data_IF_663324473679
#
_entry.id   IF_663324473679
#
_cell.length_a   1.000
_cell.length_b   1.000
_cell.length_c   1.000
_cell.angle_alpha   90.00
_cell.angle_beta   90.00
_cell.angle_gamma   90.00
#
_symmetry.space_group_name_H-M   'P 1'
#
loop_
_entity.id
_entity.type
_entity.pdbx_description
1 polymer ?
#
# COMPACT_ATOMS: atom_id res chain seq x y z
N UNK A 1 12.35 -13.62 -2.39
CA UNK A 1 10.99 -12.90 -3.03
C UNK A 1 9.51 -13.46 -2.81
N UNK A 2 8.97 -12.84 -2.49
CA UNK A 2 7.29 -13.29 -2.37
C UNK A 2 7.03 -12.39 -3.19
N UNK A 3 5.83 -13.13 -3.70
CA UNK A 3 4.45 -13.02 -4.30
C UNK A 3 3.65 -12.49 -3.32
N UNK A 4 2.24 -11.10 -3.60
CA UNK A 4 1.70 -11.07 -2.33
C UNK A 4 0.52 -11.77 -2.80
N UNK A 5 0.22 -12.58 -3.66
CA UNK A 5 -0.46 -14.01 -3.68
C UNK A 5 -0.74 -14.91 -2.86
N UNK A 6 0.93 -15.32 -2.62
CA UNK A 6 1.27 -15.87 -1.87
C UNK A 6 1.81 -16.18 -0.06
N UNK A 7 1.73 -14.89 -0.13
CA UNK A 7 1.58 -14.42 1.83
C UNK A 7 0.37 -13.97 2.71
N UNK A 8 -0.76 -14.31 2.02
CA UNK A 8 -2.13 -13.86 2.50
C UNK A 8 -2.80 -12.88 2.42
N UNK A 9 -2.53 -12.01 1.06
CA UNK A 9 -3.39 -11.42 0.50
C UNK A 9 -4.99 -11.80 0.12
N UNK A 10 -5.76 -11.74 1.06
CA UNK A 10 -7.17 -12.37 0.88
C UNK A 10 -7.97 -11.64 0.42
N UNK A 11 -8.51 -11.46 -0.88
CA UNK A 11 -9.60 -10.50 -1.42
C UNK A 11 -10.75 -11.10 -1.37
N UNK A 12 -11.96 -9.70 -1.93
CA UNK A 12 -12.64 -10.00 -2.73
C UNK A 12 -13.11 -10.27 -3.88
N UNK A 13 -14.23 -10.68 -4.85
CA UNK A 13 -13.97 -11.88 -6.23
C UNK A 13 -14.20 -10.60 -6.98
N UNK A 14 -13.88 -9.36 -6.54
CA UNK A 14 -14.07 -8.36 -8.10
C UNK A 14 -12.80 -8.14 -8.53
N UNK A 15 -12.30 -8.82 -9.33
CA UNK A 15 -11.36 -8.66 -10.28
C UNK A 15 -11.18 -7.71 -10.78
N UNK A 16 -9.95 -6.72 -11.19
CA UNK A 16 -9.25 -5.45 -10.91
C UNK A 16 -9.77 -4.64 -10.37
N UNK A 17 -10.32 -4.67 -8.82
CA UNK A 17 -10.77 -3.70 -7.60
C UNK A 17 -10.84 -4.08 -6.81
N UNK A 18 -10.16 -5.09 -6.56
CA UNK A 18 -10.67 -6.40 -5.35
C UNK A 18 -9.90 -5.66 -4.03
N UNK A 19 -11.30 -5.85 -3.13
CA UNK A 19 -10.92 -5.12 -1.59
C UNK A 19 -10.17 -6.31 -1.24
N UNK A 20 -9.21 -5.74 0.10
CA UNK A 20 -8.87 -6.88 1.31
C UNK A 20 -9.63 -7.15 2.45
N UNK A 21 -9.70 -8.51 2.68
CA UNK A 21 -10.41 -8.61 3.51
C UNK A 21 -9.67 -8.68 5.16
N UNK A 22 -10.15 -8.23 6.06
CA UNK A 22 -9.90 -8.65 7.47
C UNK A 22 -9.11 -9.70 8.20
N UNK A 23 -9.08 -10.81 7.32
CA UNK A 23 -8.60 -12.12 7.37
C UNK A 23 -6.99 -11.95 6.90
N UNK A 24 -6.35 -10.81 6.03
CA UNK A 24 -5.63 -10.42 5.68
C UNK A 24 -4.56 -10.43 6.67
N UNK A 25 -4.79 -9.30 7.09
CA UNK A 25 -4.14 -8.72 8.05
C UNK A 25 -2.89 -10.25 9.47
N UNK A 26 -4.02 -10.79 10.06
CA UNK A 26 -3.36 -12.15 10.88
C UNK A 26 -2.39 -13.63 9.89
N UNK A 27 -3.44 -13.36 8.11
CA UNK A 27 -2.45 -14.01 7.45
C UNK A 27 -1.24 -13.61 7.19
N UNK A 28 -1.32 -12.19 6.77
CA UNK A 28 0.28 -12.06 6.34
C UNK A 28 1.10 -11.92 6.86
N UNK A 29 0.86 -11.46 8.64
CA UNK A 29 1.34 -11.31 9.81
C UNK A 29 2.30 -12.89 10.27
N UNK A 30 1.45 -13.81 10.38
CA UNK A 30 1.54 -15.04 10.57
C UNK A 30 2.93 -15.55 9.60
N UNK A 31 2.57 -15.43 7.92
CA UNK A 31 3.69 -16.10 7.30
C UNK A 31 4.90 -14.81 7.08
N UNK A 32 4.71 -13.82 7.34
CA UNK A 32 6.38 -13.07 7.02
C UNK A 32 7.15 -13.27 8.46
N UNK A 33 6.22 -13.55 9.57
CA UNK A 33 6.87 -13.41 11.01
C UNK A 33 7.57 -14.94 11.11
N UNK A 34 6.78 -16.12 10.40
CA UNK A 34 7.18 -17.58 10.51
C UNK A 34 8.58 -17.42 9.76
N UNK A 35 8.47 -16.99 8.24
CA UNK A 35 9.79 -16.53 7.69
C UNK A 35 10.91 -15.87 8.46
N UNK A 36 10.53 -14.99 9.05
CA UNK A 36 11.73 -13.94 10.06
C UNK A 36 12.38 -14.51 10.68
N UNK A 37 11.99 -15.73 11.30
CA UNK A 37 12.15 -16.37 12.61
C UNK A 37 12.91 -17.65 11.82
N UNK A 38 12.73 -18.35 10.93
CA UNK A 38 13.29 -19.21 10.04
C UNK A 38 14.85 -18.77 9.53
N UNK A 39 14.57 -17.84 8.70
CA UNK A 39 15.81 -17.56 7.90
C UNK A 39 15.59 -15.91 8.06
N UNK A 40 16.80 -14.69 8.53
CA UNK A 40 16.68 -13.61 8.77
C UNK A 40 17.08 -12.22 7.64
N UNK A 41 16.19 -12.71 6.39
CA UNK A 41 16.15 -11.86 5.34
C UNK A 41 15.23 -10.98 5.14
N UNK A 42 15.54 -9.96 4.40
CA UNK A 42 14.59 -8.91 4.06
C UNK A 42 13.80 -9.45 2.57
N UNK A 43 12.50 -9.12 3.25
CA UNK A 43 11.05 -9.77 2.41
C UNK A 43 11.12 -8.58 1.32
N UNK A 44 11.26 -8.82 0.10
CA UNK A 44 11.18 -8.23 -1.14
C UNK A 44 9.15 -8.70 -1.65
N UNK A 45 8.52 -8.11 -1.62
CA UNK A 45 7.07 -8.52 -1.76
C UNK A 45 6.74 -7.58 -3.32
N UNK A 46 5.91 -8.35 -3.84
CA UNK A 46 5.43 -7.88 -5.17
C UNK A 46 4.16 -6.95 -4.56
N UNK A 47 3.51 -5.55 -5.26
CA UNK A 47 2.57 -4.95 -4.85
C UNK A 47 1.77 -4.86 -5.62
N UNK A 48 0.32 -4.53 -5.42
CA UNK A 48 -0.65 -4.48 -6.16
C UNK A 48 -1.70 -5.97 -6.80
N UNK A 49 -0.69 -7.21 -6.25
CA UNK A 49 -1.33 -8.73 -6.70
C UNK A 49 -1.75 -9.26 -5.21
N UNK A 50 -2.99 -9.80 -5.55
CA UNK A 50 -3.35 -10.96 -4.57
C UNK A 50 -4.08 -12.27 -5.01
N UNK A 51 -4.60 -13.14 -4.56
CA UNK A 51 -4.92 -14.35 -4.59
C UNK A 51 -6.66 -14.53 -4.26
N UNK A 52 -7.38 -15.27 -5.28
CA UNK A 52 -8.83 -15.26 -4.85
C UNK A 52 -9.40 -16.55 -6.33
N UNK A 53 -9.85 -17.03 -5.50
CA UNK A 53 -10.62 -18.19 -6.23
C UNK A 53 -10.00 -18.85 -7.22
N UNK A 54 -8.94 -19.36 -6.78
CA UNK A 54 -8.11 -20.26 -7.77
C UNK A 54 -7.04 -19.21 -8.61
N UNK A 55 -7.06 -17.91 -8.94
CA UNK A 55 -6.67 -17.06 -9.70
C UNK A 55 -6.31 -15.76 -9.09
N UNK A 56 -5.09 -15.36 -9.39
CA UNK A 56 -4.18 -14.04 -9.47
C UNK A 56 -5.25 -12.80 -9.60
N UNK A 57 -5.43 -12.39 -8.62
CA UNK A 57 -6.61 -10.99 -9.01
C UNK A 57 -5.51 -9.75 -8.55
N UNK A 58 -6.11 -8.44 -8.81
CA UNK A 58 -5.65 -7.28 -8.73
C UNK A 58 -6.10 -6.40 -7.57
N UNK A 59 -5.53 -5.51 -6.99
CA UNK A 59 -6.37 -4.82 -6.01
C UNK A 59 -6.32 -3.43 -6.19
N UNK A 60 -6.52 -3.07 -7.83
CA UNK A 60 -7.23 -1.85 -8.78
C UNK A 60 -5.99 -0.55 -8.30
N UNK A 61 -6.32 0.17 -9.04
CA UNK A 61 -5.35 1.74 -8.77
C UNK A 61 -4.58 1.88 -7.21
N UNK A 62 -3.39 2.42 -6.99
CA UNK A 62 -2.95 2.34 -5.80
C UNK A 62 -1.96 1.11 -5.35
N UNK A 63 -2.63 -0.57 -5.73
CA UNK A 63 -2.92 -1.49 -4.96
C UNK A 63 -1.22 -1.36 -4.40
N UNK A 64 0.05 -1.31 -5.45
CA UNK A 64 1.11 -1.19 -4.66
C UNK A 64 1.37 -0.45 -3.17
N UNK A 65 0.49 0.74 -3.26
CA UNK A 65 0.88 1.74 -2.22
C UNK A 65 -0.09 0.89 -0.75
N UNK A 66 -1.38 0.36 -1.57
CA UNK A 66 -2.32 -0.44 -0.43
C UNK A 66 -1.63 -1.91 -0.07
N UNK A 67 -1.08 -2.35 -0.65
CA UNK A 67 0.11 -3.44 -0.33
C UNK A 67 0.82 -3.23 1.05
N UNK A 68 1.71 -2.08 1.13
CA UNK A 68 2.76 -1.55 1.86
C UNK A 68 2.04 -1.06 3.40
N UNK A 69 0.90 -0.32 2.83
CA UNK A 69 -0.34 -0.24 3.94
C UNK A 69 -0.60 -1.42 4.82
N UNK A 70 -0.90 -2.40 4.00
CA UNK A 70 -1.73 -3.30 4.51
C UNK A 70 -0.95 -4.21 5.08
N UNK A 71 0.58 -4.70 4.82
CA UNK A 71 1.61 -4.79 5.57
C UNK A 71 1.89 -4.40 6.54
N UNK A 72 1.74 -3.22 6.90
CA UNK A 72 2.54 -2.19 8.01
C UNK A 72 1.40 -2.56 8.85
N UNK A 73 -0.08 -2.16 8.39
CA UNK A 73 -1.14 -2.69 9.33
C UNK A 73 -0.67 -4.22 10.27
N UNK A 74 -0.69 -5.11 9.19
CA UNK A 74 -0.90 -6.78 9.50
C UNK A 74 0.70 -6.69 10.67
N UNK A 75 1.72 -6.38 10.39
CA UNK A 75 3.01 -6.27 11.55
C UNK A 75 2.92 -5.37 12.43
N UNK A 76 1.62 -4.33 12.88
CA UNK A 76 1.92 -3.38 13.43
C UNK A 76 2.76 -2.25 13.48
N UNK A 77 3.68 -2.28 12.17
CA UNK A 77 5.00 -1.45 12.45
C UNK A 77 4.32 -0.03 12.61
N UNK A 78 5.57 1.05 13.13
CA UNK A 78 5.46 2.28 13.57
C UNK A 78 5.29 3.06 12.00
N UNK A 79 5.40 3.12 10.92
CA UNK A 79 6.07 4.17 9.89
C UNK A 79 5.77 2.97 8.86
N UNK A 80 5.16 3.59 7.47
CA UNK A 80 5.29 2.99 6.02
C UNK A 80 6.03 4.15 5.35
N UNK A 81 6.77 3.97 4.45
CA UNK A 81 7.65 4.65 3.59
C UNK A 81 7.15 4.54 2.42
N UNK A 82 6.60 5.31 1.43
CA UNK A 82 6.53 5.34 0.46
C UNK A 82 7.51 6.66 -0.68
N UNK A 83 7.94 5.93 -1.44
CA UNK A 83 9.15 6.23 -2.38
C UNK A 83 8.52 6.47 -3.99
N UNK A 84 8.65 8.00 -4.39
CA UNK A 84 8.50 8.69 -5.57
C UNK A 84 9.87 9.30 -5.91
N UNK A 85 9.70 9.63 -7.21
CA UNK A 85 10.20 11.01 -7.80
C UNK A 85 10.03 11.98 -7.33
N UNK A 86 9.38 12.60 -6.61
CA UNK A 86 9.37 13.39 -6.26
C UNK A 86 9.06 14.35 -4.60
N UNK A 87 9.67 15.37 -4.11
CA UNK A 87 10.18 15.54 -3.09
C UNK A 87 9.00 15.57 -1.80
N UNK A 88 8.13 14.36 -2.38
CA UNK A 88 6.92 13.89 -1.05
C UNK A 88 5.77 14.52 -2.48
N UNK A 89 4.88 15.38 -0.84
CA UNK A 89 3.79 16.18 -1.34
C UNK A 89 4.22 17.31 -1.68
N UNK A 90 3.90 17.99 -2.47
CA UNK A 90 3.97 19.44 -2.88
C UNK A 90 2.29 20.25 -2.90
N UNK A 91 2.65 21.57 -2.88
CA UNK A 91 2.03 22.65 -2.81
C UNK A 91 0.73 22.22 -4.19
N UNK A 92 1.51 22.12 -4.90
CA UNK A 92 0.96 21.83 -6.71
C UNK A 92 1.67 21.06 -6.97
N UNK A 93 0.99 20.84 -8.55
CA UNK A 93 1.90 19.96 -9.38
C UNK A 93 2.92 20.87 -10.30
N UNK A 94 3.93 20.15 -9.74
CA UNK A 94 5.26 20.97 -10.09
C UNK A 94 5.45 20.80 -12.10
N UNK A 95 4.71 20.07 -12.50
CA UNK A 95 4.47 20.14 -14.19
C UNK A 95 3.51 21.32 -14.71
N UNK A 96 2.94 21.85 -13.56
CA UNK A 96 1.72 22.83 -14.04
C UNK A 96 2.73 24.50 -13.21
N UNK A 97 3.23 24.55 -12.47
CA UNK A 97 3.61 25.49 -11.57
C UNK A 97 5.62 25.31 -10.78
N UNK A 98 6.26 25.39 -11.54
CA UNK A 98 7.75 25.02 -11.07
C UNK A 98 7.90 25.46 -9.87
N UNK A 99 7.46 26.54 -9.08
CA UNK A 99 7.57 27.00 -7.81
C UNK A 99 6.83 25.79 -6.87
N UNK A 100 6.37 24.93 -7.18
CA UNK A 100 6.14 24.05 -6.08
C UNK A 100 6.91 23.57 -5.10
N UNK A 101 6.38 23.99 -3.63
CA UNK A 101 7.07 23.65 -2.66
C UNK A 101 7.01 22.22 -1.73
N UNK A 102 7.55 21.50 -1.14
CA UNK A 102 7.34 20.47 -0.34
C UNK A 102 6.26 20.58 0.60
N UNK A 103 5.78 20.38 1.09
CA UNK A 103 4.47 19.76 2.29
C UNK A 103 4.91 19.20 3.61
N UNK A 104 5.60 19.71 4.75
CA UNK A 104 6.65 18.53 5.43
C UNK A 104 5.87 18.04 5.90
N UNK A 105 4.73 18.38 5.97
CA UNK A 105 3.54 17.74 7.30
C UNK A 105 1.97 17.95 6.67
N UNK A 106 1.51 16.88 6.52
CA UNK A 106 -0.05 16.04 6.11
C UNK A 106 -0.26 15.79 7.51
N UNK A 107 -1.58 15.49 7.27
CA UNK A 107 -2.50 15.00 8.32
C UNK A 107 -3.17 13.38 7.43
N UNK A 108 -3.58 12.81 7.92
CA UNK A 108 -3.94 11.67 6.74
C UNK A 108 -5.10 12.33 6.15
N UNK A 109 -6.72 13.04 6.83
CA UNK A 109 -7.34 13.60 6.32
C UNK A 109 -7.09 14.68 4.96
N UNK A 110 -6.29 15.57 5.32
CA UNK A 110 -5.80 16.36 4.08
C UNK A 110 -5.19 15.56 2.83
N UNK A 111 -4.65 14.36 3.11
CA UNK A 111 -3.54 13.74 2.45
C UNK A 111 -4.19 12.81 1.83
N UNK A 112 -5.77 12.04 2.09
CA UNK A 112 -6.83 11.44 1.49
C UNK A 112 -7.38 12.92 0.52
N UNK A 113 -7.64 14.03 0.48
CA UNK A 113 -8.77 14.84 0.25
C UNK A 113 -7.56 15.21 -1.01
N UNK A 114 -6.48 15.57 -0.77
CA UNK A 114 -5.15 15.37 -1.69
C UNK A 114 -5.49 14.91 -3.07
N UNK A 115 -5.19 13.02 -2.07
CA UNK A 115 -5.21 12.43 -3.32
C UNK A 115 -6.97 11.86 -4.29
N UNK A 116 -7.96 12.21 -3.37
CA UNK A 116 -8.94 12.42 -4.33
C UNK A 116 -8.74 13.60 -5.37
N UNK A 117 -8.40 14.55 -4.92
CA UNK A 117 -8.44 16.26 -5.62
C UNK A 117 -7.49 15.49 -7.16
N UNK A 118 -6.98 14.27 -6.89
CA UNK A 118 -6.14 14.37 -8.28
C UNK A 118 -4.57 14.49 -7.69
N UNK A 119 -3.78 14.33 -6.54
CA UNK A 119 -2.18 14.26 -6.17
C UNK A 119 -2.29 12.80 -6.27
N UNK A 120 -1.83 12.63 -7.47
CA UNK A 120 -0.66 11.42 -7.89
C UNK A 120 0.34 10.94 -6.77
N UNK A 121 0.83 11.57 -5.76
CA UNK A 121 1.52 11.05 -4.69
C UNK A 121 0.96 9.79 -3.98
N UNK A 122 0.07 9.58 -3.83
CA UNK A 122 -0.88 8.73 -2.93
C UNK A 122 -2.24 7.91 -3.38
N UNK A 123 -2.80 6.92 -3.52
CA UNK A 123 -3.84 6.79 -3.93
C UNK A 123 -4.72 6.38 -2.70
N UNK A 124 -5.88 7.09 -2.75
CA UNK A 124 -6.96 7.03 -1.74
C UNK A 124 -7.21 6.30 -1.12
N UNK A 125 -7.21 4.77 -1.82
CA UNK A 125 -7.59 3.42 -1.05
C UNK A 125 -5.99 3.06 -0.48
N UNK A 126 -4.83 2.90 -0.55
CA UNK A 126 -3.88 3.08 0.35
C UNK A 126 -3.42 3.86 1.93
N UNK A 127 -4.36 4.25 1.80
CA UNK A 127 -4.44 5.18 3.60
C UNK A 127 -5.23 4.31 4.38
N UNK A 128 -6.66 3.60 3.77
CA UNK A 128 -7.80 2.83 4.64
C UNK A 128 -7.10 2.31 5.64
N UNK A 129 -6.07 1.37 5.20
CA UNK A 129 -5.38 0.21 6.15
C UNK A 129 -5.29 1.34 7.60
N UNK A 130 -4.68 2.34 7.30
CA UNK A 130 -3.35 3.14 8.38
C UNK A 130 -4.33 4.49 8.77
N UNK A 131 -5.45 4.36 8.64
CA UNK A 131 -6.30 6.02 8.89
C UNK A 131 -7.10 4.74 10.46
#
# INVERSE_FOLDING_TARGET
>A
MYDAFSIGFITTDDFTNADTLEATNPAVAKRLNDDWFSDLAIPIVTGFLSWRSSAITTLGRGGSDLTATTIGKALGLQEIQVWKDVDGVLTCDPNINPRAEPVPYLTFKEGAELAYCGAKVLHPLSMRPVM
#
